data_IF_880038484868
#
_entry.id   IF_880038484868
#
_cell.length_a   1.000
_cell.length_b   1.000
_cell.length_c   1.000
_cell.angle_alpha   90.00
_cell.angle_beta   90.00
_cell.angle_gamma   90.00
#
_symmetry.space_group_name_H-M   'P 1'
#
loop_
_entity.id
_entity.type
_entity.pdbx_description
1 polymer ?
#
# COMPACT_ATOMS: atom_id res chain seq x y z
N UNK A 1 42.29 13.49 18.05
CA UNK A 1 41.69 12.57 16.90
C UNK A 1 40.61 11.79 17.40
N UNK A 2 40.28 11.29 18.41
CA UNK A 2 39.29 10.02 18.32
C UNK A 2 37.95 10.44 17.66
N UNK A 3 37.75 11.53 18.09
CA UNK A 3 36.19 12.10 17.87
C UNK A 3 35.91 12.32 15.87
N UNK A 4 36.97 12.48 15.73
CA UNK A 4 36.91 12.54 14.14
C UNK A 4 37.13 11.23 12.96
N UNK A 5 37.87 10.52 13.69
CA UNK A 5 37.39 8.61 13.48
C UNK A 5 36.05 8.24 13.71
N UNK A 6 35.58 8.57 15.00
CA UNK A 6 34.23 8.08 14.72
C UNK A 6 33.25 8.91 14.11
N UNK A 7 33.28 9.71 13.37
CA UNK A 7 32.53 10.59 12.94
C UNK A 7 32.37 9.74 11.68
N UNK A 8 34.03 9.64 11.09
CA UNK A 8 34.34 9.13 9.57
C UNK A 8 34.08 7.68 9.41
N UNK A 9 33.86 6.89 10.34
CA UNK A 9 33.38 5.11 10.68
C UNK A 9 32.31 5.22 10.52
N UNK A 10 31.33 6.09 11.82
CA UNK A 10 29.77 5.90 11.25
C UNK A 10 29.60 6.49 10.21
N UNK A 11 29.87 7.22 9.47
CA UNK A 11 29.38 8.08 8.09
C UNK A 11 29.62 6.68 7.56
N UNK A 12 30.64 5.99 6.76
CA UNK A 12 31.24 5.01 5.85
C UNK A 12 30.07 3.79 6.09
N UNK A 13 30.21 3.29 7.64
CA UNK A 13 29.10 2.21 7.94
C UNK A 13 27.49 2.52 6.89
N UNK A 14 26.90 3.56 7.53
CA UNK A 14 25.67 4.45 6.88
C UNK A 14 25.68 3.93 5.30
N UNK A 15 27.13 4.70 4.60
CA UNK A 15 27.03 4.56 3.09
C UNK A 15 27.72 3.14 2.54
N UNK A 16 28.08 2.21 3.46
CA UNK A 16 28.31 0.86 2.97
C UNK A 16 26.79 0.45 3.19
N UNK A 17 26.56 0.17 4.21
CA UNK A 17 25.31 -0.37 4.11
C UNK A 17 23.91 -0.21 3.80
N UNK A 18 23.63 1.36 3.49
CA UNK A 18 22.87 1.87 2.16
C UNK A 18 23.55 1.74 0.98
N UNK A 19 24.37 1.22 0.45
CA UNK A 19 24.97 0.70 -0.94
C UNK A 19 24.48 -0.67 -0.67
N UNK A 20 24.69 -1.55 0.07
CA UNK A 20 24.54 -2.76 0.55
C UNK A 20 23.11 -2.96 0.19
N UNK A 21 22.04 -1.94 0.96
CA UNK A 21 20.66 -2.07 0.51
C UNK A 21 20.35 -2.02 -0.99
N UNK A 22 20.95 -0.75 -1.56
CA UNK A 22 20.51 -0.70 -3.11
C UNK A 22 20.79 -1.45 -3.91
N UNK A 23 21.53 -2.66 -3.29
CA UNK A 23 21.03 -3.89 -4.52
C UNK A 23 20.85 -5.07 -4.13
N UNK A 24 20.09 -4.66 -3.31
CA UNK A 24 18.36 -5.63 -3.11
C UNK A 24 17.61 -5.97 -4.19
N UNK A 25 17.33 -6.89 -4.89
CA UNK A 25 16.50 -7.29 -5.70
C UNK A 25 14.73 -6.83 -4.89
N UNK A 26 14.06 -6.47 -5.68
CA UNK A 26 12.94 -5.99 -4.90
C UNK A 26 11.84 -7.14 -4.09
N UNK A 27 12.40 -7.97 -4.26
CA UNK A 27 11.28 -9.60 -3.96
C UNK A 27 12.24 -9.40 -2.80
N UNK A 28 13.33 -9.30 -2.49
CA UNK A 28 14.09 -9.39 -1.18
C UNK A 28 13.69 -8.55 -0.13
N UNK A 29 13.53 -7.15 -0.68
CA UNK A 29 13.35 -6.31 0.06
C UNK A 29 12.19 -5.84 1.61
N UNK A 30 11.36 -6.97 0.79
CA UNK A 30 10.07 -7.58 1.88
C UNK A 30 10.31 -8.25 2.98
N UNK A 31 11.39 -9.01 3.13
CA UNK A 31 11.64 -9.57 4.15
C UNK A 31 12.36 -8.64 5.26
N UNK A 32 13.17 -8.12 4.19
CA UNK A 32 14.36 -7.27 4.98
C UNK A 32 13.91 -5.82 5.91
N UNK A 33 12.79 -5.37 5.48
CA UNK A 33 12.02 -3.79 5.66
C UNK A 33 12.61 -3.86 7.50
N UNK A 34 12.09 -4.97 7.92
CA UNK A 34 12.21 -4.57 9.44
C UNK A 34 13.66 -4.45 10.19
N UNK A 35 14.48 -5.44 9.14
CA UNK A 35 16.02 -5.37 9.63
C UNK A 35 16.41 -3.54 9.00
N UNK A 36 16.07 -2.83 8.19
CA UNK A 36 16.36 -2.05 7.45
C UNK A 36 15.96 -0.76 8.60
N UNK A 37 14.67 -1.08 8.68
CA UNK A 37 13.88 0.65 9.77
C UNK A 37 14.82 -0.14 11.13
N UNK A 38 15.27 -0.54 11.78
CA UNK A 38 15.76 -1.17 13.13
C UNK A 38 17.22 -0.70 12.93
N UNK A 39 17.83 -0.64 11.71
CA UNK A 39 19.13 -0.51 11.56
C UNK A 39 19.18 1.48 11.51
N UNK A 40 18.35 1.73 10.45
CA UNK A 40 18.12 2.92 10.32
C UNK A 40 17.91 3.96 11.68
N UNK A 41 16.98 3.45 12.26
CA UNK A 41 16.65 4.13 13.41
C UNK A 41 18.11 4.29 14.56
N UNK A 42 18.57 3.08 14.32
CA UNK A 42 20.29 2.90 14.96
C UNK A 42 21.40 3.66 14.51
N UNK A 43 21.13 4.28 13.36
CA UNK A 43 22.37 5.06 12.75
C UNK A 43 22.09 6.33 13.36
N UNK A 44 20.22 6.90 13.25
CA UNK A 44 19.69 8.29 13.81
C UNK A 44 20.03 8.25 15.48
N UNK A 45 20.21 7.04 16.08
CA UNK A 45 20.32 7.31 17.74
C UNK A 45 21.58 7.62 17.54
N UNK A 46 22.37 7.07 16.80
CA UNK A 46 24.09 6.98 16.72
C UNK A 46 24.22 8.33 16.52
N UNK A 47 23.73 9.10 15.65
CA UNK A 47 24.17 10.26 15.03
C UNK A 47 23.88 11.39 16.03
N UNK A 48 22.72 11.02 17.43
CA UNK A 48 21.87 11.75 18.22
C UNK A 48 22.91 12.21 19.11
N UNK A 49 23.51 11.24 19.12
CA UNK A 49 24.29 10.91 20.54
C UNK A 49 25.96 11.66 20.32
N UNK A 50 26.54 12.05 19.10
CA UNK A 50 27.41 12.64 18.81
C UNK A 50 27.51 14.41 19.52
N UNK A 51 28.54 14.64 19.99
CA UNK A 51 29.04 15.92 20.44
C UNK A 51 28.78 17.45 19.78
N UNK A 52 28.18 18.20 20.03
CA UNK A 52 27.41 19.58 19.34
C UNK A 52 28.68 19.92 18.32
N UNK A 53 29.95 20.01 18.89
CA UNK A 53 30.97 20.20 17.80
C UNK A 53 31.33 19.31 16.31
N UNK A 54 30.81 18.42 16.39
CA UNK A 54 30.58 17.14 15.49
C UNK A 54 29.51 17.51 14.63
N UNK A 55 28.12 17.92 15.21
CA UNK A 55 27.55 18.47 14.22
C UNK A 55 27.14 19.15 13.76
N UNK A 56 28.06 20.57 13.66
CA UNK A 56 27.97 21.67 12.44
C UNK A 56 28.88 21.14 11.17
N UNK A 57 29.59 20.39 11.09
CA UNK A 57 30.55 19.30 10.19
C UNK A 57 29.32 19.26 8.86
N UNK A 58 30.20 19.71 7.85
CA UNK A 58 29.02 19.49 6.52
C UNK A 58 28.81 17.81 6.48
N UNK A 59 30.01 16.80 6.71
CA UNK A 59 29.90 15.06 6.66
C UNK A 59 28.10 14.76 7.40
N UNK A 60 28.82 15.40 8.51
CA UNK A 60 27.36 15.20 9.66
C UNK A 60 26.26 15.30 9.11
N UNK A 61 26.36 16.62 8.35
CA UNK A 61 24.54 17.15 8.04
C UNK A 61 24.34 16.06 7.02
N UNK A 62 25.51 15.90 6.10
CA UNK A 62 24.78 15.00 4.92
C UNK A 62 24.61 13.53 5.47
N UNK A 63 25.31 12.98 6.37
CA UNK A 63 24.77 11.94 7.11
C UNK A 63 23.41 11.81 7.35
N UNK A 64 23.10 12.94 8.13
CA UNK A 64 21.57 13.01 8.70
C UNK A 64 20.46 12.79 7.74
N UNK A 65 20.89 14.00 7.04
CA UNK A 65 20.12 14.08 6.14
C UNK A 65 19.62 12.54 4.80
N UNK A 66 21.00 12.07 4.64
CA UNK A 66 20.66 10.67 4.25
C UNK A 66 20.01 9.82 5.10
N UNK A 67 20.16 9.69 6.25
CA UNK A 67 19.46 8.77 6.89
C UNK A 67 17.95 9.06 7.41
N UNK A 68 17.79 10.50 7.55
CA UNK A 68 16.19 11.16 7.20
C UNK A 68 15.15 10.74 6.09
N UNK A 69 16.27 11.21 4.93
CA UNK A 69 15.87 10.75 3.77
C UNK A 69 15.51 8.76 3.07
N UNK A 70 16.00 8.69 3.93
CA UNK A 70 15.85 7.05 4.32
C UNK A 70 14.74 6.51 4.88
N UNK A 71 14.47 6.93 6.12
CA UNK A 71 13.72 6.87 6.83
C UNK A 71 11.91 7.70 6.62
N UNK A 72 12.27 8.86 5.58
CA UNK A 72 10.82 8.74 5.30
C UNK A 72 10.41 8.24 4.17
N UNK A 73 11.11 7.26 3.33
CA UNK A 73 11.45 6.22 2.03
C UNK A 73 11.17 5.15 2.71
N UNK A 74 11.04 4.49 3.69
CA UNK A 74 10.53 3.55 4.73
C UNK A 74 8.86 3.13 4.63
N UNK A 75 8.54 4.13 4.84
CA UNK A 75 6.72 3.73 4.55
C UNK A 75 6.79 3.49 3.27
N UNK A 76 7.28 4.11 2.36
CA UNK A 76 6.57 4.02 0.84
C UNK A 76 7.16 2.91 0.53
N UNK A 77 8.64 1.81 0.81
CA UNK A 77 8.71 1.08 0.47
C UNK A 77 7.73 -0.19 1.30
N UNK A 78 7.50 0.15 2.49
CA UNK A 78 6.49 -0.96 3.01
C UNK A 78 5.10 -0.52 1.85
N UNK A 79 4.79 0.28 2.01
CA UNK A 79 3.30 -0.03 0.34
C UNK A 79 3.04 -0.50 -0.08
N UNK A 80 4.50 -0.41 -0.77
CA UNK A 80 4.86 -0.89 -2.15
C UNK A 80 5.33 -2.73 -2.07
N UNK A 81 5.69 -3.06 -1.23
CA UNK A 81 5.76 -4.81 -0.42
C UNK A 81 4.51 -5.34 -0.51
N UNK A 82 3.59 -4.63 -0.32
CA UNK A 82 2.24 -5.40 -0.09
C UNK A 82 1.99 -6.15 -0.91
N UNK A 83 1.23 -7.40 -0.56
CA UNK A 83 0.63 -7.89 -1.89
C UNK A 83 -0.74 -7.08 -2.46
N UNK A 84 -1.36 -6.31 -2.45
CA UNK A 84 -2.46 -5.11 -2.83
C UNK A 84 -1.90 -4.98 -4.03
N UNK A 85 -0.43 -5.03 -4.17
CA UNK A 85 0.11 -3.76 -5.29
C UNK A 85 0.54 -4.75 -6.40
N UNK A 86 -0.69 -4.18 -7.21
CA UNK A 86 -0.25 -4.98 -8.61
C UNK A 86 -0.17 -3.57 -9.59
N UNK A 87 0.28 -4.35 -10.74
CA UNK A 87 1.10 -3.84 -12.16
C UNK A 87 0.67 -2.80 -12.20
N UNK A 88 -0.94 -2.06 -12.31
CA UNK A 88 -1.39 -1.06 -12.46
C UNK A 88 -1.04 0.38 -11.50
N UNK A 89 -0.85 -0.04 -10.37
CA UNK A 89 -0.65 0.61 -9.09
C UNK A 89 1.13 0.88 -9.28
N UNK A 90 1.72 0.02 -10.15
CA UNK A 90 3.46 0.12 -10.51
C UNK A 90 3.13 1.73 -11.76
N UNK A 91 2.41 1.39 -12.75
CA UNK A 91 1.87 2.55 -13.78
C UNK A 91 1.84 3.62 -13.57
N UNK A 92 0.72 3.79 -12.18
CA UNK A 92 0.58 4.92 -11.34
C UNK A 92 1.55 5.69 -10.90
N UNK A 93 2.30 4.87 -10.45
CA UNK A 93 3.41 5.26 -9.67
C UNK A 93 4.73 6.36 -10.50
N UNK A 94 4.79 5.36 -11.80
CA UNK A 94 5.35 5.98 -13.06
C UNK A 94 5.09 7.36 -13.59
N UNK A 95 3.79 7.30 -13.52
CA UNK A 95 2.81 9.03 -13.81
C UNK A 95 3.09 9.67 -13.22
N UNK A 96 3.34 9.39 -11.76
CA UNK A 96 3.34 10.48 -11.08
C UNK A 96 5.08 10.65 -10.89
N UNK A 97 6.26 10.48 -10.32
CA UNK A 97 7.39 10.00 -10.21
C UNK A 97 8.51 10.49 -11.03
N UNK A 98 8.39 9.82 -12.60
CA UNK A 98 8.47 10.76 -13.51
C UNK A 98 8.39 9.73 -14.66
N UNK A 99 7.61 10.53 -16.20
CA UNK A 99 7.36 9.87 -17.55
C UNK A 99 8.53 9.26 -18.39
N UNK A 100 10.00 10.34 -17.84
CA UNK A 100 10.83 10.32 -18.65
C UNK A 100 11.79 8.37 -18.50
N UNK A 101 11.54 8.22 -17.05
CA UNK A 101 12.31 7.30 -16.04
C UNK A 101 11.63 5.78 -15.92
N UNK A 102 11.73 5.04 -17.03
CA UNK A 102 10.88 3.54 -16.96
C UNK A 102 11.38 2.75 -15.95
N UNK A 103 10.70 3.15 -14.42
CA UNK A 103 10.65 1.66 -13.52
C UNK A 103 10.35 0.17 -14.40
N UNK A 104 11.45 -0.60 -14.17
CA UNK A 104 11.41 -1.99 -14.68
C UNK A 104 9.96 -2.17 -13.36
N UNK A 105 9.01 -2.99 -14.34
CA UNK A 105 8.56 -3.72 -13.52
C UNK A 105 8.73 -5.01 -12.26
N UNK A 106 8.03 -4.95 -11.26
CA UNK A 106 8.77 -5.78 -9.79
C UNK A 106 8.93 -6.77 -10.26
N UNK A 107 9.43 -7.50 -11.37
CA UNK A 107 9.80 -8.77 -11.76
C UNK A 107 11.16 -8.61 -12.48
N UNK A 108 11.29 -7.61 -13.44
CA UNK A 108 12.38 -7.35 -14.18
C UNK A 108 13.28 -7.21 -14.19
N UNK A 109 14.01 -7.36 -12.56
CA UNK A 109 15.12 -7.26 -11.86
C UNK A 109 15.41 -5.54 -11.64
N UNK A 110 14.16 -5.08 -10.91
CA UNK A 110 13.74 -3.76 -10.08
C UNK A 110 14.66 -3.90 -8.83
N UNK A 111 16.10 -2.69 -8.89
CA UNK A 111 16.44 -3.02 -7.48
C UNK A 111 15.68 -1.86 -6.28
N UNK A 112 16.18 -2.06 -5.36
CA UNK A 112 15.88 -0.82 -4.62
C UNK A 112 16.49 0.60 -4.55
N UNK A 113 17.90 0.90 -5.11
CA UNK A 113 18.44 1.48 -5.63
C UNK A 113 17.28 2.54 -6.60
N UNK A 114 17.01 1.99 -7.86
CA UNK A 114 16.45 2.10 -8.93
C UNK A 114 14.82 2.85 -8.81
N UNK A 115 14.28 2.04 -7.31
CA UNK A 115 13.10 2.81 -6.97
C UNK A 115 13.70 4.12 -5.81
N UNK A 116 14.70 4.25 -5.29
CA UNK A 116 15.03 5.56 -4.50
C UNK A 116 15.14 6.52 -5.58
N UNK A 117 16.04 6.18 -6.64
CA UNK A 117 16.45 6.97 -7.91
C UNK A 117 15.41 7.46 -8.37
N UNK A 118 14.33 7.09 -8.65
CA UNK A 118 13.24 7.70 -9.10
C UNK A 118 12.62 8.78 -8.66
N UNK A 119 13.13 8.74 -7.25
CA UNK A 119 11.99 9.97 -6.21
C UNK A 119 11.33 10.09 -5.90
N UNK A 120 10.30 8.97 -5.25
CA UNK A 120 9.19 8.48 -4.55
C UNK A 120 9.01 9.83 -3.41
N UNK A 121 10.10 10.19 -2.84
CA UNK A 121 10.13 11.01 -2.03
C UNK A 121 9.31 12.28 -2.22
N UNK A 122 9.65 13.15 -3.60
CA UNK A 122 8.85 14.20 -3.83
C UNK A 122 7.41 14.26 -3.85
N UNK A 123 7.36 12.94 -4.38
CA UNK A 123 5.28 12.87 -4.40
C UNK A 123 4.83 12.18 -3.67
N UNK A 124 5.32 11.81 -1.87
CA UNK A 124 5.20 11.09 -1.09
C UNK A 124 3.68 10.65 -1.18
N UNK A 125 2.77 12.06 -0.78
CA UNK A 125 1.29 11.91 -0.52
C UNK A 125 0.56 11.19 -1.29
N UNK A 126 1.06 11.56 -2.88
CA UNK A 126 0.72 10.84 -3.31
C UNK A 126 0.68 9.33 -3.93
N UNK A 127 1.83 8.79 -3.45
CA UNK A 127 2.65 7.54 -3.48
C UNK A 127 2.10 6.68 -2.44
N UNK A 128 2.01 7.55 -1.04
CA UNK A 128 0.78 6.66 -0.40
C UNK A 128 -1.07 6.48 -0.67
N UNK A 129 -1.35 7.67 -1.49
CA UNK A 129 -2.83 7.55 -1.55
C UNK A 129 -2.81 6.46 -2.78
N UNK A 130 -1.91 5.99 -3.54
CA UNK A 130 -1.98 4.89 -4.38
C UNK A 130 -1.82 3.44 -3.56
N UNK A 131 -1.48 3.68 -2.33
CA UNK A 131 -1.15 2.17 -1.32
C UNK A 131 -2.10 2.08 -0.55
N UNK A 132 -3.10 3.58 -0.45
CA UNK A 132 -4.12 3.45 0.45
C UNK A 132 -5.32 3.08 -0.41
N UNK A 133 -5.14 2.91 -1.98
CA UNK A 133 -6.65 3.12 -2.79
C UNK A 133 -6.08 1.11 -3.04
N UNK A 134 -4.64 0.87 -3.11
CA UNK A 134 -4.37 -0.86 -3.49
C UNK A 134 -5.11 -1.73 -2.40
N UNK A 135 -4.87 -1.10 -0.88
CA UNK A 135 -5.60 -1.92 -0.40
C UNK A 135 -7.29 -1.56 0.19
N UNK A 136 -7.78 -0.68 -0.29
CA UNK A 136 -9.51 -0.68 -0.64
C UNK A 136 -9.33 -1.26 -1.81
N UNK A 137 -8.82 -1.96 -3.10
CA UNK A 137 -9.13 -2.63 -4.06
C UNK A 137 -9.48 -3.89 -3.39
N UNK A 138 -8.07 -4.37 -2.94
CA UNK A 138 -8.10 -5.83 -2.42
C UNK A 138 -9.30 -5.89 -1.41
N UNK A 139 -9.30 -4.89 -0.38
CA UNK A 139 -10.64 -5.32 0.68
C UNK A 139 -12.04 -5.59 -0.33
N UNK A 140 -12.39 -4.52 -1.51
CA UNK A 140 -13.26 -4.81 -2.28
C UNK A 140 -13.47 -5.46 -3.16
N UNK A 141 -12.48 -6.58 -3.60
CA UNK A 141 -11.79 -7.40 -4.50
C UNK A 141 -12.60 -8.98 -3.50
N UNK A 142 -12.27 -8.80 -1.90
CA UNK A 142 -12.19 -9.95 -1.43
C UNK A 142 -13.89 -9.80 -0.84
N UNK A 143 -14.97 -8.74 -0.62
CA UNK A 143 -15.95 -8.74 -0.52
C UNK A 143 -16.82 -9.27 -2.01
N UNK A 144 -15.93 -8.56 -3.06
CA UNK A 144 -16.76 -8.89 -4.62
C UNK A 144 -16.71 -10.48 -4.60
N UNK A 145 -15.39 -11.10 -4.77
CA UNK A 145 -15.61 -12.71 -4.56
C UNK A 145 -16.17 -13.17 -3.53
N UNK A 146 -16.37 -12.71 -2.50
CA UNK A 146 -17.11 -13.37 -1.29
C UNK A 146 -19.18 -13.52 -2.13
N UNK A 147 -19.22 -12.24 -2.78
CA UNK A 147 -20.50 -12.90 -2.99
C UNK A 147 -20.52 -13.16 -4.48
N UNK A 148 -19.31 -13.03 -5.33
CA UNK A 148 -20.05 -14.32 -6.32
C UNK A 148 -20.00 -15.87 -5.62
N UNK A 149 -18.80 -16.41 -5.30
CA UNK A 149 -19.43 -17.34 -4.26
C UNK A 149 -20.31 -18.00 -3.30
N UNK A 150 -21.55 -16.69 -3.00
CA UNK A 150 -22.63 -16.91 -2.28
C UNK A 150 -23.80 -16.90 -3.35
N UNK A 151 -23.18 -15.68 -4.86
CA UNK A 151 -24.45 -16.42 -5.62
C UNK A 151 -24.30 -17.39 -6.39
N UNK A 152 -23.02 -18.04 -6.74
CA UNK A 152 -22.74 -19.32 -7.19
C UNK A 152 -23.15 -21.00 -6.70
N UNK A 153 -23.08 -20.73 -5.32
CA UNK A 153 -23.77 -21.82 -4.60
C UNK A 153 -25.46 -21.59 -4.32
N UNK A 154 -26.27 -20.29 -4.86
CA UNK A 154 -27.80 -20.40 -4.99
C UNK A 154 -27.90 -21.39 -5.99
N UNK A 155 -28.70 -22.21 -5.32
CA UNK A 155 -29.48 -23.28 -6.09
C UNK A 155 -30.85 -23.05 -6.65
N UNK A 156 -31.69 -22.68 -7.80
CA UNK A 156 -32.55 -22.60 -7.70
C UNK A 156 -33.55 -23.48 -8.52
N UNK A 157 -34.45 -24.18 -7.72
CA UNK A 157 -34.82 -25.48 -8.02
C UNK A 157 -36.09 -25.15 -8.80
N UNK A 158 -36.80 -25.38 -9.62
CA UNK A 158 -37.80 -25.38 -10.08
C UNK A 158 -38.91 -26.69 -9.84
N UNK A 159 -39.94 -26.06 -9.47
CA UNK A 159 -41.07 -27.45 -8.81
C UNK A 159 -42.46 -27.51 -9.95
N UNK A 160 -43.02 -28.39 -10.43
CA UNK A 160 -44.02 -28.33 -11.42
C UNK A 160 -45.31 -28.09 -10.59
N UNK A 161 -45.72 -26.44 -10.91
CA UNK A 161 -47.06 -26.49 -11.04
C UNK A 161 -48.29 -27.61 -10.65
N UNK A 162 -49.42 -28.13 -9.84
CA UNK A 162 -49.81 -29.54 -9.61
C UNK A 162 -51.18 -28.94 -10.47
N UNK A 163 -51.27 -27.75 -11.28
CA UNK A 163 -52.99 -27.92 -11.45
C UNK A 163 -52.85 -26.91 -12.89
N UNK A 164 -51.85 -26.48 -13.44
CA UNK A 164 -51.34 -25.64 -14.40
C UNK A 164 -50.00 -25.35 -15.20
N UNK A 165 -49.46 -26.80 -15.43
CA UNK A 165 -47.98 -26.82 -16.15
C UNK A 165 -46.95 -25.67 -15.74
N UNK A 166 -47.43 -24.67 -15.80
CA UNK A 166 -46.38 -23.50 -15.47
C UNK A 166 -45.53 -24.04 -14.63
N UNK A 167 -44.31 -24.06 -14.28
CA UNK A 167 -43.35 -24.29 -13.83
C UNK A 167 -43.21 -23.04 -12.44
N UNK A 168 -42.78 -23.24 -11.22
CA UNK A 168 -42.95 -22.12 -10.40
C UNK A 168 -41.58 -22.05 -9.43
N UNK A 169 -40.83 -21.09 -9.50
CA UNK A 169 -39.59 -20.81 -8.63
C UNK A 169 -40.05 -21.04 -7.32
N UNK A 170 -39.29 -21.91 -6.79
CA UNK A 170 -39.35 -22.25 -5.32
C UNK A 170 -37.49 -21.66 -5.26
N UNK A 171 -37.40 -20.66 -4.45
CA UNK A 171 -35.51 -20.40 -4.45
C UNK A 171 -36.21 -21.40 -2.74
N UNK A 172 -35.02 -21.95 -2.79
CA UNK A 172 -34.58 -23.33 -1.52
C UNK A 172 -33.09 -22.04 -1.28
N UNK A 173 -33.31 -20.85 -0.24
CA UNK A 173 -32.41 -20.30 0.81
C UNK A 173 -31.44 -21.80 1.35
N UNK A 174 -30.25 -22.09 0.79
CA UNK A 174 -29.46 -23.11 2.51
C UNK A 174 -29.70 -22.01 3.39
N UNK A 175 -29.82 -22.38 4.87
CA UNK A 175 -30.27 -22.07 5.67
C UNK A 175 -28.96 -20.73 6.19
N UNK A 176 -27.56 -21.43 5.37
CA UNK A 176 -26.87 -20.05 5.43
C UNK A 176 -27.14 -19.02 4.89
N UNK A 177 -27.96 -18.66 3.80
CA UNK A 177 -27.99 -17.58 2.65
C UNK A 177 -29.15 -16.73 3.71
N UNK A 178 -30.12 -16.59 4.33
CA UNK A 178 -31.04 -15.93 5.07
C UNK A 178 -30.25 -14.85 5.62
N UNK A 179 -29.41 -15.25 6.31
CA UNK A 179 -28.39 -13.48 7.16
C UNK A 179 -27.71 -13.07 6.23
N UNK A 180 -27.21 -13.67 5.19
CA UNK A 180 -26.57 -13.27 4.20
C UNK A 180 -27.44 -11.95 3.45
N UNK A 181 -28.26 -12.05 2.74
CA UNK A 181 -29.16 -11.38 1.67
C UNK A 181 -30.24 -10.47 3.05
N UNK A 182 -30.47 -10.35 4.39
CA UNK A 182 -30.84 -9.66 5.07
C UNK A 182 -29.69 -8.14 4.98
N UNK A 183 -28.71 -8.84 5.22
CA UNK A 183 -27.39 -8.20 5.35
C UNK A 183 -27.26 -7.45 4.00
N UNK A 184 -27.03 -8.03 3.23
CA UNK A 184 -26.57 -7.68 1.91
C UNK A 184 -27.71 -5.94 1.64
N UNK A 185 -28.99 -6.33 2.00
CA UNK A 185 -30.10 -5.31 1.63
C UNK A 185 -30.17 -4.16 3.02
N UNK A 186 -29.97 -4.09 4.05
CA UNK A 186 -29.50 -3.22 5.11
C UNK A 186 -28.36 -2.21 4.11
N UNK A 187 -27.26 -3.04 4.12
CA UNK A 187 -26.02 -2.23 3.62
C UNK A 187 -26.27 -1.06 2.70
N UNK A 188 -27.14 -1.44 1.22
CA UNK A 188 -27.75 -0.68 0.19
C UNK A 188 -28.82 0.15 0.30
N UNK A 189 -29.11 -0.06 2.05
CA UNK A 189 -30.44 1.18 1.64
C UNK A 189 -29.52 2.32 2.82
N UNK A 190 -28.67 2.28 3.40
CA UNK A 190 -27.77 3.23 4.37
C UNK A 190 -27.02 3.98 3.52
N UNK A 191 -26.89 3.84 2.45
CA UNK A 191 -26.09 4.69 1.62
C UNK A 191 -27.37 5.29 -0.13
N UNK A 192 -28.16 5.22 -0.05
CA UNK A 192 -29.32 5.79 -1.03
C UNK A 192 -29.94 6.34 -0.59
N UNK A 193 -29.99 6.91 0.96
CA UNK A 193 -31.02 7.65 1.72
C UNK A 193 -29.67 9.15 1.74
N UNK A 194 -28.57 9.04 1.73
CA UNK A 194 -28.42 10.09 1.92
C UNK A 194 -27.84 10.84 0.32
N UNK A 195 -28.03 10.64 -0.97
CA UNK A 195 -28.10 11.31 -1.85
C UNK A 195 -29.37 11.86 -1.96
N UNK A 196 -30.20 11.19 -1.82
CA UNK A 196 -31.90 11.89 -1.74
C UNK A 196 -31.84 12.98 -0.63
N UNK A 197 -31.47 13.65 0.09
CA UNK A 197 -32.17 14.77 1.44
C UNK A 197 -30.90 15.97 0.92
N UNK A 198 -29.97 15.60 -0.08
CA UNK A 198 -29.10 16.77 -0.42
C UNK A 198 -29.90 17.47 -1.87
N UNK A 199 -30.54 16.77 -2.66
CA UNK A 199 -31.47 17.48 -4.03
C UNK A 199 -32.78 17.67 -3.51
N UNK A 200 -33.39 17.76 -2.17
CA UNK A 200 -34.15 18.54 -1.54
C UNK A 200 -34.26 20.05 -1.53
N UNK A 201 -33.33 20.74 -0.87
CA UNK A 201 -33.31 21.60 -0.50
C UNK A 201 -32.44 22.39 -1.55
N UNK A 202 -32.35 22.42 -3.08
CA UNK A 202 -32.32 23.40 -4.20
C UNK A 202 -32.91 23.45 -5.07
N UNK A 203 -34.65 23.30 -4.80
CA UNK A 203 -35.70 23.19 -5.42
C UNK A 203 -36.36 24.15 -4.68
N UNK A 204 -36.56 24.86 -3.96
CA UNK A 204 -37.50 26.38 -3.55
C UNK A 204 -36.30 27.45 -3.19
N UNK A 205 -36.24 27.94 -4.32
CA UNK A 205 -36.02 29.85 -4.65
C UNK A 205 -37.09 29.76 -6.05
#
# INVERSE_FOLDING_TARGET
MQSLDALYSLFAEVVTTFAEYGHLSWSEVGPRLEEMTTRSSTFHAAAARLPKTLREWPAYLECRRTVDDFQDALPLIQGFVHASIQRRHWAQLVDCVQPAAPLPAPGAGLTLRQFLDAGPLLHRDEVLDICAAALKEEQMQLKFDALVAQWTSEAFDFVAHKQRGAVVLHVRFNAGSVQGHARARGCWQTHALVVHSRDAASRNV
#
